data_IF_589683311449
#
_entry.id   IF_589683311449
#
_cell.length_a   1.000
_cell.length_b   1.000
_cell.length_c   1.000
_cell.angle_alpha   90.00
_cell.angle_beta   90.00
_cell.angle_gamma   90.00
#
_symmetry.space_group_name_H-M   'P 1'
#
loop_
_entity.id
_entity.type
_entity.pdbx_description
1 polymer ?
#
# COMPACT_ATOMS: atom_id res chain seq x y z
N UNK A 1 38.31 48.79 28.03
CA UNK A 1 36.94 48.76 28.29
C UNK A 1 36.84 47.18 29.52
N UNK A 2 36.64 47.47 30.24
CA UNK A 2 35.90 46.27 31.14
C UNK A 2 34.94 45.10 30.16
N UNK A 3 35.37 43.69 30.76
CA UNK A 3 34.57 42.71 30.32
C UNK A 3 32.85 42.70 30.54
N UNK A 4 32.23 41.72 29.56
CA UNK A 4 30.50 41.26 29.73
C UNK A 4 31.26 39.75 29.40
N UNK A 5 30.98 38.55 30.05
CA UNK A 5 30.93 37.30 30.37
C UNK A 5 29.07 37.04 30.23
N UNK A 6 28.51 36.91 29.05
CA UNK A 6 27.06 36.23 29.53
C UNK A 6 27.33 35.62 30.05
N UNK A 7 27.10 35.26 31.69
CA UNK A 7 27.15 34.00 32.32
C UNK A 7 25.12 33.32 32.65
N UNK A 8 24.90 33.34 31.11
CA UNK A 8 23.52 32.29 31.26
C UNK A 8 23.16 31.61 30.02
N UNK A 9 23.17 30.41 31.02
CA UNK A 9 22.93 29.14 29.64
C UNK A 9 21.32 29.87 28.66
N UNK A 10 21.91 29.91 27.92
CA UNK A 10 19.82 30.39 26.69
C UNK A 10 19.59 28.98 26.78
N UNK A 11 18.34 28.54 27.08
CA UNK A 11 17.13 27.73 26.79
C UNK A 11 17.09 27.43 24.81
N UNK A 12 17.20 26.27 24.74
CA UNK A 12 17.65 25.63 23.35
C UNK A 12 15.80 25.80 23.22
N UNK A 13 16.04 25.99 21.51
CA UNK A 13 14.58 25.28 21.15
C UNK A 13 14.42 24.17 21.22
N UNK A 14 13.11 23.54 22.42
CA UNK A 14 12.70 22.67 22.33
C UNK A 14 12.43 21.58 21.27
N UNK A 15 12.99 20.68 20.65
CA UNK A 15 12.70 19.85 19.70
C UNK A 15 11.70 19.16 20.12
N UNK A 16 10.28 19.22 20.02
CA UNK A 16 9.21 18.05 19.57
C UNK A 16 8.89 17.33 18.99
N UNK A 17 9.64 16.18 19.02
CA UNK A 17 9.01 15.66 17.92
C UNK A 17 7.52 14.42 18.37
N UNK A 18 6.59 14.63 17.65
CA UNK A 18 5.61 13.57 17.89
C UNK A 18 6.02 12.61 17.09
N UNK A 19 6.32 10.89 17.55
CA UNK A 19 6.17 9.96 17.23
C UNK A 19 4.66 9.83 16.24
N UNK A 20 4.86 9.19 14.95
CA UNK A 20 3.38 8.68 14.67
C UNK A 20 3.11 7.62 15.33
N UNK A 21 1.95 7.16 15.53
CA UNK A 21 1.22 6.35 16.62
C UNK A 21 0.65 5.36 14.92
N UNK A 22 2.03 4.70 14.49
CA UNK A 22 1.62 3.70 13.16
C UNK A 22 2.84 3.09 13.22
N UNK A 23 2.96 2.09 12.48
CA UNK A 23 4.32 1.30 11.72
C UNK A 23 4.32 1.62 10.26
N UNK A 24 4.78 1.88 9.08
CA UNK A 24 4.83 2.23 7.75
C UNK A 24 4.84 1.24 7.15
N UNK A 25 4.47 0.32 6.80
CA UNK A 25 4.23 -1.22 5.19
C UNK A 25 4.47 -0.68 4.17
N UNK A 26 4.34 0.24 3.69
CA UNK A 26 4.56 0.80 2.00
C UNK A 26 3.93 2.53 2.13
N UNK A 27 4.48 3.59 2.20
CA UNK A 27 3.85 5.24 1.93
C UNK A 27 4.10 5.07 0.15
N UNK A 28 4.62 4.67 -0.23
CA UNK A 28 4.63 4.44 -1.84
C UNK A 28 6.05 6.07 -1.95
N UNK A 29 6.05 6.60 -1.64
CA UNK A 29 7.08 7.50 -1.75
C UNK A 29 8.61 6.92 -2.03
N UNK A 30 9.44 6.41 -1.76
CA UNK A 30 10.25 5.80 -1.98
C UNK A 30 10.65 5.44 -3.32
N UNK A 31 9.75 5.35 -4.40
CA UNK A 31 9.77 4.39 -5.44
C UNK A 31 10.39 5.89 -6.33
N UNK A 32 10.70 5.66 -7.65
CA UNK A 32 11.54 6.86 -8.74
C UNK A 32 11.46 6.17 -10.04
N UNK A 33 11.89 7.12 -11.19
CA UNK A 33 11.55 7.01 -12.18
C UNK A 33 13.22 6.66 -12.96
N UNK A 34 13.86 6.02 -12.24
CA UNK A 34 15.57 5.49 -12.70
C UNK A 34 14.80 3.69 -13.09
N UNK A 35 15.63 3.80 -14.64
CA UNK A 35 15.30 2.68 -15.03
C UNK A 35 16.87 1.98 -14.87
N UNK A 36 16.93 0.93 -14.65
CA UNK A 36 18.06 -0.28 -14.99
C UNK A 36 18.81 -0.22 -15.99
N UNK A 37 20.34 -0.42 -16.12
CA UNK A 37 21.02 -1.04 -15.04
C UNK A 37 21.35 -0.03 -13.52
N UNK A 38 20.86 1.38 -14.08
CA UNK A 38 21.02 2.43 -12.59
C UNK A 38 20.51 1.70 -11.18
N UNK A 39 21.63 1.66 -10.28
CA UNK A 39 22.05 1.31 -8.93
C UNK A 39 20.61 1.73 -8.04
N UNK A 40 20.43 2.64 -8.73
CA UNK A 40 19.59 3.71 -8.22
C UNK A 40 18.13 3.34 -8.16
N UNK A 41 17.99 2.36 -9.32
CA UNK A 41 16.61 2.02 -9.61
C UNK A 41 16.12 1.55 -8.37
N UNK A 42 14.49 2.05 -8.65
CA UNK A 42 13.68 1.84 -7.00
C UNK A 42 12.04 1.63 -7.91
N UNK A 43 11.65 1.04 -9.06
CA UNK A 43 10.68 1.21 -9.85
C UNK A 43 9.66 0.69 -8.90
N UNK A 44 8.52 0.99 -9.07
CA UNK A 44 6.74 0.70 -8.44
C UNK A 44 6.73 -0.98 -8.63
N UNK A 45 6.75 -1.25 -9.49
CA UNK A 45 6.17 -2.82 -10.45
C UNK A 45 7.90 -3.48 -10.30
N UNK A 46 8.60 -3.10 -9.66
CA UNK A 46 9.94 -3.95 -9.33
C UNK A 46 9.91 -4.38 -7.98
N UNK A 47 9.02 -4.01 -7.13
CA UNK A 47 8.80 -3.99 -5.87
C UNK A 47 7.48 -5.11 -5.57
N UNK A 48 6.37 -4.22 -6.16
CA UNK A 48 4.48 -5.03 -6.21
C UNK A 48 4.83 -5.64 -7.37
N UNK A 49 5.00 -6.87 -7.55
CA UNK A 49 4.83 -8.05 -8.47
C UNK A 49 3.58 -7.99 -9.09
N UNK A 50 3.05 -7.86 -9.82
CA UNK A 50 1.81 -7.67 -10.51
C UNK A 50 1.15 -8.82 -11.71
N UNK A 51 0.67 -8.55 -12.94
CA UNK A 51 0.15 -9.67 -13.79
C UNK A 51 0.99 -9.23 -14.94
N UNK A 52 1.90 -8.27 -14.91
CA UNK A 52 2.86 -8.10 -16.69
C UNK A 52 3.49 -9.39 -16.60
N UNK A 53 3.15 -9.06 -18.15
CA UNK A 53 4.03 -10.87 -18.98
C UNK A 53 2.95 -11.87 -18.35
N UNK A 54 2.53 -11.99 -17.96
CA UNK A 54 1.01 -13.12 -17.49
C UNK A 54 -0.15 -12.91 -18.30
N UNK A 55 -0.94 -14.49 -18.41
CA UNK A 55 -2.19 -13.88 -19.02
C UNK A 55 -3.26 -14.52 -17.96
N UNK A 56 -3.09 -15.03 -16.73
CA UNK A 56 -3.78 -15.66 -15.57
C UNK A 56 -4.00 -14.52 -13.98
N UNK A 57 -3.15 -13.28 -14.68
CA UNK A 57 -3.58 -11.97 -13.54
C UNK A 57 -3.73 -11.04 -14.40
N UNK A 58 -4.64 -10.09 -13.94
CA UNK A 58 -4.87 -8.78 -14.59
C UNK A 58 -5.06 -7.41 -13.82
N UNK A 59 -3.60 -7.67 -12.23
CA UNK A 59 -3.36 -6.68 -12.20
C UNK A 59 -1.71 -5.98 -13.09
N UNK A 60 -1.99 -4.44 -13.52
CA UNK A 60 -0.97 -3.89 -13.46
C UNK A 60 -0.40 -2.63 -12.52
N UNK A 61 0.18 -2.55 -12.03
CA UNK A 61 0.88 -1.54 -11.15
C UNK A 61 1.73 -0.49 -11.95
N UNK A 62 1.51 0.83 -11.16
CA UNK A 62 2.58 2.01 -11.83
C UNK A 62 1.93 2.30 -12.95
N UNK A 63 2.61 3.29 -13.60
CA UNK A 63 1.96 3.77 -15.30
C UNK A 63 3.32 3.37 -16.22
N UNK A 64 2.93 2.56 -17.29
CA UNK A 64 3.72 2.24 -18.20
C UNK A 64 5.24 3.42 -18.44
N UNK A 65 4.70 4.86 -18.55
CA UNK A 65 6.05 5.62 -18.55
C UNK A 65 6.55 6.42 -17.65
N UNK A 66 7.12 7.01 -17.34
CA UNK A 66 7.61 7.71 -15.90
C UNK A 66 6.51 9.03 -15.85
N UNK A 67 5.49 9.50 -14.76
CA UNK A 67 6.75 8.77 -13.07
C UNK A 67 5.86 7.95 -13.45
N UNK A 68 6.63 6.78 -12.63
CA UNK A 68 5.77 5.65 -12.64
C UNK A 68 4.68 4.94 -11.43
N UNK A 69 4.98 5.95 -9.99
CA UNK A 69 3.97 6.30 -9.46
C UNK A 69 3.00 7.52 -9.90
N UNK A 70 1.82 7.14 -9.54
CA UNK A 70 0.71 8.49 -9.91
C UNK A 70 1.12 10.14 -8.72
N UNK A 71 1.58 10.74 -9.78
CA UNK A 71 1.29 12.49 -9.12
C UNK A 71 0.49 13.14 -8.93
N UNK A 72 -0.93 13.00 -10.14
CA UNK A 72 -1.88 13.89 -9.74
C UNK A 72 -3.12 13.56 -9.05
N UNK A 73 -3.13 11.81 -8.63
CA UNK A 73 -4.40 11.47 -7.49
C UNK A 73 -3.37 10.86 -6.29
N UNK A 74 -3.22 11.95 -5.17
CA UNK A 74 -2.19 11.63 -4.41
C UNK A 74 -2.97 11.72 -3.22
N UNK A 75 -2.78 11.08 -1.81
CA UNK A 75 -3.61 11.12 -0.96
C UNK A 75 -2.38 12.22 0.55
N UNK A 76 -1.26 11.51 0.56
CA UNK A 76 0.06 12.11 1.44
C UNK A 76 0.93 12.21 0.25
N UNK A 77 1.88 12.97 1.07
CA UNK A 77 3.23 13.11 0.41
C UNK A 77 3.37 13.66 -1.09
N UNK A 78 4.22 12.85 -1.68
CA UNK A 78 4.02 13.79 -3.31
C UNK A 78 3.56 12.51 -4.67
N UNK A 79 3.41 11.21 -4.28
CA UNK A 79 3.21 10.15 -5.31
C UNK A 79 1.66 8.79 -4.58
N UNK A 80 1.28 8.20 -5.33
CA UNK A 80 0.18 7.02 -4.58
C UNK A 80 0.64 5.93 -5.90
N UNK A 81 -0.17 5.00 -5.73
CA UNK A 81 0.29 3.84 -6.58
C UNK A 81 -1.40 3.76 -7.31
N UNK A 82 -1.31 3.98 -8.65
CA UNK A 82 -2.32 3.64 -9.51
C UNK A 82 -2.21 1.90 -9.93
N UNK A 83 -3.29 1.35 -9.45
CA UNK A 83 -3.57 0.23 -9.61
C UNK A 83 -4.67 -0.31 -10.94
N UNK A 84 -4.10 -0.98 -11.95
CA UNK A 84 -5.10 -1.13 -13.01
C UNK A 84 -5.18 -2.82 -12.40
N UNK A 85 -7.08 -3.09 -12.81
CA UNK A 85 -7.23 -4.41 -12.50
C UNK A 85 -7.80 -4.71 -13.98
N UNK A 86 -8.20 -5.95 -14.72
CA UNK A 86 -9.26 -6.50 -15.55
C UNK A 86 -9.31 -8.28 -15.08
N UNK A 87 -10.65 -8.04 -14.53
CA UNK A 87 -11.05 -9.25 -14.41
C UNK A 87 -11.73 -10.51 -15.04
N UNK A 88 -11.41 -10.23 -16.75
CA UNK A 88 -12.36 -10.83 -17.36
C UNK A 88 -11.44 -11.98 -17.59
N UNK A 89 -11.69 -13.27 -16.41
CA UNK A 89 -11.88 -14.97 -16.10
C UNK A 89 -10.18 -14.96 -15.91
N UNK A 90 -10.01 -13.71 -14.81
CA UNK A 90 -8.84 -13.73 -14.40
C UNK A 90 -9.06 -13.26 -12.79
N UNK A 91 -8.37 -13.16 -11.90
CA UNK A 91 -7.94 -12.67 -10.58
C UNK A 91 -6.77 -11.52 -10.75
N UNK A 92 -7.23 -10.19 -10.30
CA UNK A 92 -6.24 -8.98 -10.51
C UNK A 92 -5.49 -8.92 -8.97
N UNK A 93 -4.28 -9.34 -9.38
CA UNK A 93 -3.22 -9.09 -7.88
C UNK A 93 -2.11 -8.42 -7.78
N UNK A 94 -1.45 -7.59 -7.11
CA UNK A 94 -0.17 -7.45 -6.92
C UNK A 94 0.45 -7.27 -5.75
N UNK A 95 1.60 -8.31 -5.52
CA UNK A 95 2.11 -8.75 -4.13
C UNK A 95 3.75 -7.84 -4.01
N UNK A 96 3.90 -7.29 -3.35
CA UNK A 96 4.81 -6.95 -2.00
C UNK A 96 5.18 -7.87 -1.45
N UNK A 97 6.87 -7.65 -1.41
CA UNK A 97 7.46 -8.78 -0.70
C UNK A 97 8.02 -8.03 0.50
N UNK A 98 7.75 -8.53 1.75
CA UNK A 98 8.33 -7.34 2.54
C UNK A 98 9.34 -7.91 3.29
N UNK A 99 10.14 -6.27 3.10
CA UNK A 99 11.80 -6.81 4.10
C UNK A 99 11.57 -6.03 5.59
N UNK A 100 11.01 -5.29 5.48
CA UNK A 100 10.52 -4.75 7.25
C UNK A 100 9.22 -3.47 6.88
N UNK A 101 8.31 -3.58 7.93
CA UNK A 101 7.72 -4.44 9.02
C UNK A 101 7.57 -6.01 8.68
N UNK A 102 8.04 -7.18 9.31
CA UNK A 102 7.36 -8.24 9.26
C UNK A 102 6.83 -9.27 10.91
N UNK A 103 6.97 -8.20 11.65
CA UNK A 103 6.44 -8.69 13.13
C UNK A 103 5.37 -7.83 13.26
N UNK A 104 4.28 -7.97 13.21
CA UNK A 104 2.66 -6.77 12.83
C UNK A 104 2.70 -6.84 14.55
N UNK A 105 2.98 -7.94 15.25
CA UNK A 105 2.80 -8.29 16.70
C UNK A 105 3.43 -6.99 17.40
N UNK A 106 4.72 -6.02 16.82
CA UNK A 106 5.30 -5.06 17.21
C UNK A 106 4.23 -3.53 17.87
N UNK A 107 4.62 -3.00 18.43
CA UNK A 107 4.02 -1.90 19.50
C UNK A 107 2.88 -2.65 19.85
N UNK A 108 2.30 -3.44 19.49
CA UNK A 108 0.49 -3.91 20.33
C UNK A 108 -0.01 -3.64 18.96
N UNK A 109 0.13 -3.22 17.40
CA UNK A 109 -0.70 -3.11 16.81
C UNK A 109 -1.40 -3.66 16.26
N UNK A 110 -2.92 -3.85 15.94
CA UNK A 110 -3.84 -4.88 15.86
C UNK A 110 -5.06 -4.57 14.49
N UNK A 111 -4.30 -3.35 13.80
CA UNK A 111 -5.02 -2.93 12.65
C UNK A 111 -4.36 -2.74 11.36
N UNK A 112 -4.21 -3.09 10.10
CA UNK A 112 -3.76 -2.57 8.74
C UNK A 112 -4.54 -1.92 8.32
N UNK A 113 -4.22 -0.72 7.76
CA UNK A 113 -4.88 0.15 6.72
C UNK A 113 -4.39 0.61 5.94
N UNK A 114 -4.89 0.94 4.43
CA UNK A 114 -4.91 1.07 3.64
C UNK A 114 -5.71 2.38 2.94
N UNK A 115 -4.59 3.53 2.42
CA UNK A 115 -6.05 4.37 1.51
C UNK A 115 -6.01 4.06 0.16
N UNK A 116 -7.60 4.04 -0.07
CA UNK A 116 -7.76 3.89 -1.59
C UNK A 116 -8.88 5.11 -2.08
N UNK A 117 -8.94 5.11 -3.46
CA UNK A 117 -9.47 6.05 -4.29
C UNK A 117 -10.10 5.32 -5.85
N UNK A 118 -11.34 4.87 -5.59
CA UNK A 118 -11.74 4.15 -6.91
C UNK A 118 -12.03 5.58 -8.11
N UNK A 119 -12.85 5.22 -9.15
CA UNK A 119 -13.52 6.14 -9.88
C UNK A 119 -15.12 5.10 -10.15
N UNK A 120 -16.15 6.52 -10.35
CA UNK A 120 -17.64 6.13 -10.84
C UNK A 120 -17.88 5.07 -11.79
N UNK A 121 -16.77 5.71 -12.73
CA UNK A 121 -16.73 4.88 -14.13
C UNK A 121 -16.13 3.34 -13.72
N UNK A 122 -15.81 2.97 -12.79
CA UNK A 122 -15.21 1.61 -12.37
C UNK A 122 -16.19 0.23 -12.91
N UNK A 123 -15.78 -0.63 -13.34
CA UNK A 123 -16.95 -1.92 -13.30
C UNK A 123 -16.37 -2.29 -11.53
N UNK A 124 -18.12 -2.70 -10.74
CA UNK A 124 -17.70 -2.93 -9.37
C UNK A 124 -16.82 -4.20 -9.28
N UNK A 125 -15.82 -4.34 -8.32
CA UNK A 125 -15.07 -5.76 -8.14
C UNK A 125 -14.77 -5.70 -6.43
N UNK A 126 -14.99 -7.21 -5.59
CA UNK A 126 -14.78 -7.39 -4.58
C UNK A 126 -13.16 -6.93 -4.59
N UNK A 127 -12.81 -5.56 -3.63
CA UNK A 127 -11.26 -5.50 -3.40
C UNK A 127 -11.09 -6.60 -2.13
N UNK A 128 -9.63 -7.02 -2.34
CA UNK A 128 -9.28 -7.59 -1.35
C UNK A 128 -7.95 -7.67 -1.01
N UNK A 129 -7.37 -7.73 0.31
CA UNK A 129 -5.93 -7.89 0.87
C UNK A 129 -6.02 -9.16 1.37
N UNK A 130 -4.22 -9.98 1.06
CA UNK A 130 -4.22 -11.53 1.17
C UNK A 130 -2.81 -11.05 1.45
N UNK A 131 -2.28 -11.89 3.12
CA UNK A 131 -0.94 -11.53 3.64
C UNK A 131 -0.73 -13.69 3.37
N UNK A 132 0.94 -13.41 3.14
CA UNK A 132 1.67 -14.78 3.14
C UNK A 132 1.13 -15.60 1.61
N UNK A 133 0.18 -15.19 1.14
CA UNK A 133 -0.30 -15.52 -0.17
C UNK A 133 -1.63 -16.24 0.05
N UNK A 134 -2.21 -16.57 1.28
CA UNK A 134 -3.32 -17.01 1.75
C UNK A 134 -4.59 -16.87 2.12
N UNK A 135 -4.30 -16.66 3.29
CA UNK A 135 -5.09 -15.49 4.04
C UNK A 135 -6.07 -14.34 3.95
N UNK A 136 -7.04 -14.38 3.29
CA UNK A 136 -7.86 -13.34 2.81
C UNK A 136 -8.83 -12.16 3.32
N UNK A 137 -8.73 -10.94 3.64
CA UNK A 137 -9.64 -9.99 4.36
C UNK A 137 -10.28 -9.13 2.97
N UNK A 138 -11.99 -9.63 2.67
CA UNK A 138 -12.08 -8.91 1.60
C UNK A 138 -13.11 -7.48 2.45
N UNK A 139 -12.76 -6.47 1.37
CA UNK A 139 -13.26 -4.98 1.89
C UNK A 139 -15.42 -5.50 2.18
N UNK A 140 -16.05 -4.77 2.81
CA UNK A 140 -17.23 -5.16 2.83
C UNK A 140 -18.33 -4.78 1.46
N UNK A 141 -18.21 -3.66 1.35
CA UNK A 141 -18.57 -2.84 0.05
C UNK A 141 -18.27 -3.59 -1.44
N UNK A 142 -18.98 -4.87 -2.01
CA UNK A 142 -17.96 -5.25 -2.88
C UNK A 142 -18.10 -4.52 -3.97
N UNK A 143 -18.56 -2.77 -3.98
CA UNK A 143 -18.28 -2.34 -5.16
C UNK A 143 -17.57 -0.93 -4.62
N UNK A 144 -16.21 -1.58 -3.85
CA UNK A 144 -15.58 -0.54 -3.18
C UNK A 144 -14.61 0.58 -3.97
N UNK A 145 -14.46 -0.27 -5.32
CA UNK A 145 -13.80 -0.18 -6.65
C UNK A 145 -14.22 1.51 -7.53
N UNK A 146 -15.57 1.54 -7.16
CA UNK A 146 -16.12 2.56 -7.30
C UNK A 146 -16.59 4.05 -6.28
N UNK A 147 -15.96 3.47 -5.48
CA UNK A 147 -15.47 4.54 -4.25
C UNK A 147 -14.67 5.50 -4.68
N UNK A 148 -15.69 7.12 -5.03
CA UNK A 148 -14.76 8.10 -5.08
C UNK A 148 -14.17 9.25 -3.79
N UNK A 149 -12.74 9.93 -4.23
CA UNK A 149 -12.36 10.33 -2.86
C UNK A 149 -11.89 9.08 -2.31
N UNK A 150 -10.49 9.75 -1.25
CA UNK A 150 -10.13 9.19 -0.90
C UNK A 150 -10.22 8.72 0.61
N UNK A 151 -10.75 7.00 0.87
CA UNK A 151 -11.02 6.51 1.88
C UNK A 151 -10.19 5.69 2.30
N UNK A 152 -10.06 5.59 3.99
CA UNK A 152 -9.64 4.94 4.75
C UNK A 152 -9.95 3.22 4.61
N UNK A 153 -9.23 2.15 4.59
CA UNK A 153 -10.13 0.63 4.72
C UNK A 153 -9.22 0.16 5.78
N UNK A 154 -9.91 0.09 7.17
CA UNK A 154 -9.09 -0.67 7.79
C UNK A 154 -9.81 -2.41 8.18
N UNK A 155 -8.58 -2.94 8.51
CA UNK A 155 -9.01 -4.48 8.39
C UNK A 155 -8.15 -4.58 10.14
N UNK A 156 -8.88 -5.28 10.78
CA UNK A 156 -8.67 -5.82 11.69
C UNK A 156 -7.21 -7.24 11.77
N UNK A 157 -6.26 -7.48 12.16
CA UNK A 157 -5.14 -8.32 11.97
C UNK A 157 -5.40 -9.27 12.68
N UNK A 158 -6.55 -9.53 13.61
CA UNK A 158 -7.11 -11.09 13.56
C UNK A 158 -7.77 -11.94 12.51
N UNK A 159 -8.47 -10.73 11.76
CA UNK A 159 -8.90 -11.80 10.41
C UNK A 159 -8.01 -12.55 9.50
N UNK A 160 -6.81 -12.24 9.46
CA UNK A 160 -5.49 -12.68 9.07
C UNK A 160 -5.25 -14.30 10.22
N UNK A 161 -4.98 -13.56 11.13
CA UNK A 161 -4.59 -14.62 12.50
C UNK A 161 -5.38 -15.50 12.09
N UNK A 162 -6.84 -15.79 12.10
CA UNK A 162 -8.15 -16.71 12.41
C UNK A 162 -7.82 -17.47 11.39
N UNK A 163 -7.19 -17.18 9.79
CA UNK A 163 -6.98 -18.22 8.80
C UNK A 163 -5.49 -18.64 8.86
N UNK A 164 -5.04 -18.38 9.81
CA UNK A 164 -3.33 -19.46 10.33
C UNK A 164 -2.51 -18.02 10.04
N UNK A 165 -2.40 -17.13 9.35
CA UNK A 165 -1.28 -16.32 9.27
C UNK A 165 -0.66 -16.28 10.87
N UNK A 166 0.66 -16.00 10.98
CA UNK A 166 1.43 -15.80 12.16
C UNK A 166 2.29 -14.59 11.61
N UNK A 167 1.51 -13.58 12.82
CA UNK A 167 1.50 -12.27 12.59
C UNK A 167 2.98 -11.74 12.93
N UNK A 168 3.58 -12.43 13.04
CA UNK A 168 4.39 -12.27 14.43
C UNK A 168 5.77 -12.66 12.77
N UNK A 169 5.36 -12.87 11.89
CA UNK A 169 6.42 -13.16 10.33
C UNK A 169 5.47 -13.26 9.12
N UNK A 170 5.11 -11.79 9.24
CA UNK A 170 4.42 -11.60 7.63
C UNK A 170 5.34 -11.47 6.67
N UNK A 171 5.74 -12.11 5.52
CA UNK A 171 6.47 -11.87 4.83
C UNK A 171 5.88 -11.47 2.78
N UNK A 172 4.48 -11.16 2.59
CA UNK A 172 4.18 -10.40 1.99
C UNK A 172 2.95 -10.11 2.20
N UNK A 173 2.18 -8.58 1.52
CA UNK A 173 1.09 -8.30 1.42
C UNK A 173 0.64 -8.19 0.02
N UNK A 174 -0.89 -9.10 -0.57
CA UNK A 174 -1.18 -8.94 -1.82
C UNK A 174 -2.45 -7.78 -1.50
N UNK A 175 -2.44 -6.58 -2.50
CA UNK A 175 -3.76 -6.01 -3.06
C UNK A 175 -4.64 -6.93 -3.79
N UNK A 176 -5.67 -7.23 -4.29
CA UNK A 176 -6.17 -7.97 -5.48
C UNK A 176 -7.70 -7.08 -5.15
N UNK A 177 -8.14 -7.86 -6.55
CA UNK A 177 -9.45 -7.89 -7.36
C UNK A 177 -10.12 -8.75 -7.37
N UNK A 178 -11.51 -9.46 -7.42
CA UNK A 178 -12.29 -10.55 -7.36
C UNK A 178 -12.37 -11.17 -6.47
N UNK A 179 -12.52 -13.02 -6.61
CA UNK A 179 -12.49 -13.76 -5.56
C UNK A 179 -11.34 -15.06 -5.79
N UNK A 180 -10.22 -14.52 -4.36
CA UNK A 180 -8.84 -15.05 -4.64
C UNK A 180 -9.04 -16.65 -5.20
N UNK A 181 -8.26 -16.83 -6.27
CA UNK A 181 -7.83 -18.20 -6.32
C UNK A 181 -9.82 -18.66 -7.27
N UNK A 182 -10.07 -17.84 -7.88
CA UNK A 182 -11.74 -18.12 -8.38
C UNK A 182 -11.61 -17.49 -9.41
N UNK A 183 -10.99 -17.39 -10.36
CA UNK A 183 -11.47 -16.17 -11.48
C UNK A 183 -12.57 -16.51 -12.18
N UNK A 184 -13.46 -15.62 -12.44
CA UNK A 184 -14.84 -15.53 -13.20
C UNK A 184 -14.31 -14.29 -14.02
N UNK A 185 -15.70 -14.44 -15.10
CA UNK A 185 -15.93 -13.24 -15.65
C UNK A 185 -16.04 -11.96 -14.69
N UNK A 186 -15.59 -11.20 -15.13
CA UNK A 186 -15.46 -9.56 -14.43
C UNK A 186 -14.97 -8.67 -14.92
N UNK A 187 -14.73 -7.54 -14.33
CA UNK A 187 -14.61 -6.59 -15.10
C UNK A 187 -13.59 -5.49 -15.05
N UNK A 188 -13.28 -4.16 -15.49
CA UNK A 188 -11.63 -4.02 -15.52
C UNK A 188 -12.47 -2.34 -14.76
N UNK A 189 -11.00 -1.26 -14.34
CA UNK A 189 -11.06 0.03 -13.95
C UNK A 189 -9.71 -0.12 -13.58
N UNK A 190 -9.61 1.26 -12.47
CA UNK A 190 -8.29 1.89 -12.04
C UNK A 190 -8.85 2.22 -10.24
N UNK A 191 -7.63 1.87 -9.53
CA UNK A 191 -7.94 2.28 -8.14
C UNK A 191 -6.26 3.10 -8.04
N UNK A 192 -6.68 3.83 -6.54
CA UNK A 192 -5.33 4.64 -6.34
C UNK A 192 -5.01 3.49 -4.98
N UNK A 193 -4.11 3.61 -4.68
CA UNK A 193 -3.79 3.42 -3.14
C UNK A 193 -2.83 4.21 -2.74
N UNK A 194 -2.62 4.23 -0.95
CA UNK A 194 -1.57 5.23 -0.74
C UNK A 194 -1.81 4.59 0.85
N UNK A 195 -0.85 5.07 1.47
CA UNK A 195 -0.01 5.06 3.00
C UNK A 195 -0.48 3.62 3.32
N UNK A 196 -0.11 2.61 3.51
CA UNK A 196 -0.20 1.06 4.01
C UNK A 196 -0.26 1.12 5.49
N UNK A 197 -0.50 0.96 6.46
CA UNK A 197 -0.16 1.22 8.16
C UNK A 197 -0.43 0.63 8.41
N UNK A 198 0.34 0.25 10.14
CA UNK A 198 -0.03 -0.53 11.24
C UNK A 198 -0.45 0.13 12.14
N UNK A 199 -1.60 0.07 13.12
CA UNK A 199 -2.21 0.86 13.74
C UNK A 199 -2.45 -0.07 15.31
#
# INVERSE_FOLDING_TARGET
>A
MDAVYPNKTVSGLLWSFASAAFIVVDDFEAYNDIDPPDAASNRIFDKWIDGFGTTTNGALVGNELPPYAGQAVVRSGAQAMPYFYDNNLKTSQATLTLVWPRDWTEQGVTRLSLWFRGDSANAAERMFVALNGTAAAYHDDPAATQITGWTEWSIDLQTFADQGVNLANVNTITIGFGTKNSPAAGGSGEVYFDDIRLY
#
